data_IF_323046644875
#
_entry.id   IF_323046644875
#
_cell.length_a   1.000
_cell.length_b   1.000
_cell.length_c   1.000
_cell.angle_alpha   90.00
_cell.angle_beta   90.00
_cell.angle_gamma   90.00
#
_symmetry.space_group_name_H-M   'P 1'
#
loop_
_entity.id
_entity.type
_entity.pdbx_description
1 polymer ?
#
# COMPACT_ATOMS: atom_id res chain seq x y z
N UNK A 1 -6.77 -19.90 3.69
CA UNK A 1 -7.50 -19.34 4.88
C UNK A 1 -8.79 -18.40 4.54
N UNK A 2 -8.45 -17.42 4.08
CA UNK A 2 -9.49 -16.42 3.46
C UNK A 2 -10.57 -16.83 2.51
N UNK A 3 -9.91 -17.27 1.35
CA UNK A 3 -10.66 -17.55 0.49
C UNK A 3 -11.64 -18.87 0.69
N UNK A 4 -11.38 -19.74 1.66
CA UNK A 4 -12.39 -20.71 2.20
C UNK A 4 -13.53 -19.90 3.13
N UNK A 5 -12.79 -19.02 4.28
CA UNK A 5 -13.86 -18.34 5.03
C UNK A 5 -14.78 -17.57 4.11
N UNK A 6 -14.63 -16.73 2.94
CA UNK A 6 -15.50 -15.79 2.10
C UNK A 6 -16.47 -16.72 1.13
N UNK A 7 -16.07 -18.01 0.87
CA UNK A 7 -16.47 -19.04 -0.40
C UNK A 7 -17.62 -19.59 0.43
N UNK A 8 -17.11 -20.47 1.42
CA UNK A 8 -18.04 -21.30 2.20
C UNK A 8 -18.84 -20.87 3.81
N UNK A 9 -18.30 -19.81 4.15
CA UNK A 9 -19.07 -19.43 5.41
C UNK A 9 -19.61 -18.25 5.22
N UNK A 10 -19.52 -17.27 4.14
CA UNK A 10 -20.31 -15.97 4.03
C UNK A 10 -20.74 -16.41 2.63
N UNK A 11 -20.66 -17.31 1.74
CA UNK A 11 -21.60 -17.46 0.39
C UNK A 11 -21.34 -16.43 -0.23
N UNK A 12 -19.99 -15.45 -0.12
CA UNK A 12 -19.77 -14.33 -1.16
C UNK A 12 -19.11 -14.67 -2.08
N UNK A 13 -19.50 -14.65 -3.39
CA UNK A 13 -18.67 -14.73 -4.54
C UNK A 13 -18.80 -13.00 -5.17
N UNK A 14 -17.82 -12.26 -5.17
CA UNK A 14 -17.62 -11.46 -6.74
C UNK A 14 -18.08 -12.13 -7.71
N UNK A 15 -18.98 -11.46 -8.44
CA UNK A 15 -18.77 -12.11 -9.59
C UNK A 15 -18.05 -12.14 -10.85
N UNK A 16 -17.86 -12.91 -11.74
CA UNK A 16 -16.89 -12.76 -13.10
C UNK A 16 -16.23 -11.55 -13.45
N UNK A 17 -14.72 -11.46 -13.26
CA UNK A 17 -14.50 -10.40 -13.82
C UNK A 17 -14.73 -9.58 -14.98
N UNK A 18 -15.05 -8.20 -15.31
CA UNK A 18 -15.54 -7.86 -16.63
C UNK A 18 -14.63 -6.88 -16.49
N UNK A 19 -13.88 -6.92 -17.81
CA UNK A 19 -14.42 -8.17 -19.24
C UNK A 19 -13.72 -9.50 -18.80
N UNK A 20 -12.38 -9.52 -17.78
CA UNK A 20 -11.36 -10.62 -18.01
C UNK A 20 -12.46 -12.07 -17.91
N UNK A 21 -13.68 -12.43 -17.25
CA UNK A 21 -14.25 -13.52 -16.92
C UNK A 21 -13.78 -14.27 -16.03
N UNK A 22 -12.81 -13.97 -15.62
CA UNK A 22 -12.07 -14.97 -14.78
C UNK A 22 -12.55 -14.90 -12.94
N UNK A 23 -13.22 -16.10 -12.51
CA UNK A 23 -13.62 -16.40 -11.41
C UNK A 23 -12.57 -17.17 -10.42
N UNK A 24 -11.90 -16.33 -10.40
CA UNK A 24 -10.88 -16.97 -9.15
C UNK A 24 -10.84 -15.92 -8.44
N UNK A 25 -11.70 -16.14 -6.33
CA UNK A 25 -11.57 -15.47 -5.84
C UNK A 25 -10.58 -14.98 -4.80
N UNK A 26 -10.15 -16.32 -5.02
CA UNK A 26 -8.27 -16.07 -4.81
C UNK A 26 -7.39 -15.40 -5.14
N UNK A 27 -7.53 -14.93 -6.50
CA UNK A 27 -6.50 -14.22 -7.02
C UNK A 27 -7.12 -12.77 -7.16
N UNK A 28 -8.64 -12.47 -7.15
CA UNK A 28 -9.21 -11.28 -7.15
C UNK A 28 -8.91 -10.67 -5.41
N UNK A 29 -8.82 -11.64 -4.25
CA UNK A 29 -8.42 -10.86 -3.22
C UNK A 29 -6.74 -10.96 -3.24
N UNK A 30 -5.99 -11.81 -3.53
CA UNK A 30 -4.82 -11.58 -3.54
C UNK A 30 -4.25 -9.81 -4.72
N UNK A 31 -4.59 -9.84 -5.36
CA UNK A 31 -4.84 -8.21 -6.32
C UNK A 31 -4.69 -7.20 -5.25
N UNK A 32 -5.92 -6.88 -4.25
CA UNK A 32 -6.19 -6.46 -3.54
C UNK A 32 -5.33 -6.38 -2.12
N UNK A 33 -4.75 -7.49 -1.55
CA UNK A 33 -4.03 -8.15 -0.58
C UNK A 33 -2.78 -7.55 -0.70
N UNK A 34 -1.71 -7.77 -1.81
CA UNK A 34 -0.23 -7.14 -1.78
C UNK A 34 -0.31 -6.08 -1.49
N UNK A 35 -0.89 -4.81 -2.68
CA UNK A 35 -0.86 -3.93 -2.43
C UNK A 35 -0.80 -3.17 -0.80
N UNK A 36 -2.04 -3.86 -0.01
CA UNK A 36 -2.07 -3.75 1.45
C UNK A 36 -0.88 -3.76 2.48
N UNK A 37 -0.59 -5.32 1.97
CA UNK A 37 0.39 -5.68 2.57
C UNK A 37 1.84 -5.02 2.44
N UNK A 38 2.55 -4.71 1.30
CA UNK A 38 3.39 -3.48 1.10
C UNK A 38 3.19 -2.42 1.77
N UNK A 39 2.30 -1.65 1.99
CA UNK A 39 1.89 -0.31 2.69
C UNK A 39 2.10 -0.49 4.19
N UNK A 40 1.27 -1.62 4.42
CA UNK A 40 1.16 -2.02 6.03
C UNK A 40 2.69 -2.67 6.41
N UNK A 41 3.21 -3.25 5.87
CA UNK A 41 4.49 -3.72 6.02
C UNK A 41 5.39 -2.50 6.20
N UNK A 42 5.48 -1.87 5.54
CA UNK A 42 6.69 -1.28 4.91
C UNK A 42 6.63 0.60 5.79
N UNK A 43 5.47 0.65 6.36
CA UNK A 43 5.32 1.90 7.34
C UNK A 43 5.22 1.46 8.42
N UNK A 44 4.89 -0.12 8.84
CA UNK A 44 4.87 -0.75 10.39
C UNK A 44 6.63 -0.62 10.41
N UNK A 45 7.07 -1.28 9.37
CA UNK A 45 8.88 -1.89 10.08
C UNK A 45 9.71 -0.84 9.81
N UNK A 46 9.33 -0.02 8.92
CA UNK A 46 10.07 1.68 8.24
C UNK A 46 10.37 2.56 9.54
N UNK A 47 8.92 2.64 9.83
CA UNK A 47 8.76 3.63 10.94
C UNK A 47 9.98 3.38 12.13
N UNK A 48 10.07 2.25 12.54
CA UNK A 48 11.54 1.50 13.27
C UNK A 48 12.91 1.50 12.90
N UNK A 49 12.90 2.14 11.75
CA UNK A 49 14.27 1.89 11.32
C UNK A 49 15.48 2.80 11.47
N UNK A 50 14.74 4.34 11.66
CA UNK A 50 16.31 4.94 12.78
C UNK A 50 16.35 5.12 14.21
N UNK A 51 15.44 4.14 14.41
CA UNK A 51 15.90 3.69 16.01
C UNK A 51 16.46 1.92 16.28
N UNK A 52 15.98 1.63 15.29
CA UNK A 52 17.00 0.15 15.18
C UNK A 52 18.37 0.54 14.77
N UNK A 53 18.46 1.59 14.08
CA UNK A 53 19.90 2.05 13.60
C UNK A 53 21.00 3.32 14.12
N UNK A 54 20.19 3.56 15.20
CA UNK A 54 20.98 4.80 15.93
C UNK A 54 22.10 4.26 16.19
N UNK A 55 23.05 3.97 16.46
CA UNK A 55 24.46 3.59 16.23
C UNK A 55 25.11 4.12 15.20
N UNK A 56 24.18 3.76 13.58
CA UNK A 56 24.99 4.57 12.40
C UNK A 56 24.21 5.92 12.42
N UNK A 57 23.03 6.56 13.39
CA UNK A 57 22.61 7.38 13.32
C UNK A 57 23.38 8.36 13.92
N UNK A 58 24.04 8.19 15.19
CA UNK A 58 24.89 8.28 15.82
C UNK A 58 26.56 9.08 15.78
N UNK A 59 27.23 7.67 15.10
CA UNK A 59 28.14 7.64 14.55
C UNK A 59 28.65 8.23 13.39
N UNK A 60 27.58 8.50 12.66
CA UNK A 60 28.19 8.50 11.01
C UNK A 60 27.34 9.66 10.35
N UNK A 61 27.95 10.26 9.97
CA UNK A 61 27.37 11.53 9.03
C UNK A 61 26.54 11.15 7.84
N UNK A 62 25.48 11.74 7.84
CA UNK A 62 24.84 10.53 6.68
C UNK A 62 23.50 11.37 6.32
N UNK A 63 22.45 11.72 5.03
CA UNK A 63 21.58 12.12 5.03
C UNK A 63 20.73 11.23 5.54
N UNK A 64 20.02 11.28 6.80
CA UNK A 64 19.17 10.36 7.49
C UNK A 64 18.21 9.95 6.97
N UNK A 65 17.30 10.49 5.76
CA UNK A 65 16.22 10.31 5.27
C UNK A 65 16.78 8.96 3.88
N UNK A 66 18.02 8.86 3.77
CA UNK A 66 18.58 7.93 2.59
C UNK A 66 18.53 6.83 3.24
N UNK A 67 18.58 6.48 4.54
CA UNK A 67 18.00 4.65 5.67
C UNK A 67 16.54 4.92 5.35
N UNK A 68 15.90 5.25 4.84
CA UNK A 68 14.27 5.43 5.20
C UNK A 68 14.27 5.32 3.38
N UNK A 69 14.38 5.70 2.76
CA UNK A 69 14.43 5.72 1.08
C UNK A 69 15.29 4.36 0.91
N UNK A 70 16.26 3.70 1.70
CA UNK A 70 17.15 2.60 1.43
C UNK A 70 16.21 1.50 1.80
N UNK A 71 15.70 1.55 2.95
CA UNK A 71 14.59 0.63 3.29
C UNK A 71 13.51 0.40 2.43
N UNK A 72 12.72 1.75 2.14
CA UNK A 72 11.49 1.32 1.29
C UNK A 72 11.68 0.64 -0.22
N UNK A 73 13.04 1.12 -0.56
CA UNK A 73 13.59 0.60 -1.72
C UNK A 73 13.76 -0.75 -1.37
N UNK A 74 14.44 -1.75 -0.28
CA UNK A 74 14.23 -2.79 -0.39
C UNK A 74 12.77 -3.58 0.00
N UNK A 75 11.61 -2.79 0.23
CA UNK A 75 10.24 -3.53 0.36
C UNK A 75 9.74 -3.30 -1.07
N UNK A 76 10.32 -2.14 -2.12
CA UNK A 76 9.59 -2.29 -3.61
C UNK A 76 10.22 -3.83 -3.70
N UNK A 77 11.13 -4.15 -4.05
CA UNK A 77 12.03 -5.28 -4.59
C UNK A 77 11.36 -6.28 -3.98
N UNK A 78 10.86 -6.60 -2.75
CA UNK A 78 10.23 -7.66 -2.18
C UNK A 78 8.74 -7.75 -2.69
N UNK A 79 8.16 -6.60 -2.65
CA UNK A 79 6.60 -6.29 -3.25
C UNK A 79 6.66 -6.90 -5.11
N UNK A 80 7.64 -6.42 -6.11
CA UNK A 80 7.89 -6.83 -7.17
C UNK A 80 8.09 -8.03 -7.52
N UNK A 81 8.86 -9.03 -6.45
CA UNK A 81 9.06 -10.48 -6.22
C UNK A 81 7.09 -10.87 -6.28
N UNK A 82 6.53 -10.73 -4.99
CA UNK A 82 5.35 -10.87 -4.64
C UNK A 82 4.29 -10.67 -5.79
N UNK A 83 4.48 -9.27 -6.40
CA UNK A 83 3.17 -9.58 -7.12
C UNK A 83 3.94 -10.07 -8.61
N UNK A 84 5.08 -10.17 -9.56
CA UNK A 84 5.63 -10.91 -10.34
C UNK A 84 4.63 -12.25 -10.20
N UNK A 85 5.33 -12.88 -9.02
CA UNK A 85 4.24 -14.21 -8.93
C UNK A 85 3.16 -14.02 -8.96
N UNK A 86 2.23 -13.24 -8.44
CA UNK A 86 0.72 -13.18 -8.86
C UNK A 86 0.59 -12.45 -10.66
N UNK A 87 1.13 -12.48 -10.67
CA UNK A 87 1.35 -11.66 -12.64
C UNK A 87 1.69 -13.31 -13.09
N UNK A 88 2.17 -14.43 -13.14
CA UNK A 88 2.93 -15.35 -13.41
C UNK A 88 1.30 -16.29 -13.23
N UNK A 89 0.57 -16.28 -12.15
CA UNK A 89 -0.96 -16.89 -11.52
C UNK A 89 -1.76 -16.46 -12.60
N UNK A 90 -1.52 -15.15 -12.70
CA UNK A 90 -2.75 -14.52 -13.81
C UNK A 90 -3.07 -15.20 -14.90
N UNK A 91 -1.40 -15.11 -15.48
CA UNK A 91 -1.36 -15.54 -17.01
C UNK A 91 -1.70 -16.98 -17.22
N UNK A 92 -1.09 -17.74 -16.07
CA UNK A 92 -1.75 -19.22 -16.19
C UNK A 92 -3.12 -20.05 -15.78
N UNK A 93 -3.74 -18.64 -15.34
CA UNK A 93 -5.24 -18.51 -15.52
C UNK A 93 -5.67 -17.80 -17.01
N UNK A 94 -5.05 -17.91 -18.08
CA UNK A 94 -5.48 -17.18 -18.96
C UNK A 94 -5.95 -15.35 -18.77
N UNK A 95 -5.73 -14.70 -17.98
CA UNK A 95 -6.02 -13.18 -17.82
C UNK A 95 -4.60 -12.42 -18.90
N UNK A 96 -4.67 -11.87 -19.48
CA UNK A 96 -4.14 -10.95 -20.55
C UNK A 96 -3.41 -9.65 -20.16
N UNK A 97 -2.74 -9.77 -18.88
CA UNK A 97 -3.16 -8.41 -18.43
C UNK A 97 -1.74 -7.00 -19.24
N UNK A 98 -0.73 -7.94 -19.88
CA UNK A 98 0.48 -7.31 -21.00
C UNK A 98 -0.17 -5.80 -21.04
N UNK A 99 -0.87 -5.69 -22.02
CA UNK A 99 -1.35 -4.36 -22.12
C UNK A 99 -1.30 -3.41 -21.34
N UNK A 100 -1.11 -3.62 -19.89
CA UNK A 100 -2.04 -2.83 -18.59
C UNK A 100 -0.50 -2.59 -17.76
N UNK A 101 0.35 -3.34 -18.51
CA UNK A 101 1.80 -3.04 -17.63
C UNK A 101 2.11 -1.95 -17.36
N UNK A 102 2.28 -1.34 -18.40
CA UNK A 102 2.88 0.38 -18.40
C UNK A 102 2.27 1.05 -17.24
N UNK A 103 0.47 0.81 -17.08
CA UNK A 103 0.00 1.46 -16.47
C UNK A 103 0.30 0.83 -14.52
N UNK A 104 0.04 -0.14 -14.78
CA UNK A 104 0.46 -0.93 -13.57
C UNK A 104 2.11 -0.62 -12.92
N UNK A 105 2.97 -0.15 -13.61
CA UNK A 105 4.24 0.34 -13.06
C UNK A 105 4.12 1.64 -12.57
N UNK A 106 3.10 2.91 -13.53
CA UNK A 106 2.93 4.05 -12.73
C UNK A 106 2.28 4.01 -11.49
N UNK A 107 0.99 3.25 -11.13
CA UNK A 107 0.38 2.64 -9.79
C UNK A 107 1.50 2.46 -9.00
N UNK A 108 2.16 1.49 -9.02
CA UNK A 108 3.22 0.74 -8.25
C UNK A 108 3.99 2.12 -7.44
N UNK A 109 4.49 3.46 -8.85
CA UNK A 109 5.39 4.15 -8.25
C UNK A 109 4.89 4.87 -7.47
N UNK A 110 3.53 5.34 -8.07
CA UNK A 110 2.50 6.27 -6.95
C UNK A 110 2.46 5.25 -5.28
N UNK A 111 2.22 4.50 -5.52
CA UNK A 111 1.85 3.85 -4.03
C UNK A 111 3.14 3.96 -3.40
N UNK A 112 4.33 3.57 -3.81
CA UNK A 112 5.89 3.72 -3.40
C UNK A 112 6.07 4.91 -2.91
N UNK A 113 5.75 6.10 -3.64
CA UNK A 113 6.12 7.28 -3.24
C UNK A 113 5.25 7.93 -2.42
N UNK A 114 3.67 7.34 -2.06
CA UNK A 114 3.39 7.36 -0.96
C UNK A 114 3.26 6.90 0.47
N UNK A 115 3.79 5.70 -0.19
CA UNK A 115 4.18 4.93 1.17
C UNK A 115 5.61 5.24 1.93
N UNK A 116 6.42 5.71 1.18
CA UNK A 116 7.52 6.25 1.46
C UNK A 116 7.14 7.83 2.28
N UNK A 117 6.60 8.50 1.83
CA UNK A 117 6.21 9.93 2.54
C UNK A 117 5.46 9.33 3.86
N UNK A 118 4.15 8.31 3.89
CA UNK A 118 3.52 8.01 5.11
C UNK A 118 4.82 7.29 6.39
N UNK A 119 5.84 6.75 5.58
CA UNK A 119 6.81 6.09 6.57
C UNK A 119 7.89 6.86 6.95
N UNK A 120 8.06 8.22 6.15
CA UNK A 120 9.29 9.51 6.62
C UNK A 120 8.41 9.55 7.65
N UNK A 121 7.19 10.26 7.97
CA UNK A 121 6.31 10.94 8.70
C UNK A 121 5.96 10.11 10.28
N UNK A 122 6.33 8.84 9.81
CA UNK A 122 6.00 7.90 11.05
C UNK A 122 7.27 7.83 11.67
N UNK A 123 8.44 7.53 11.02
CA UNK A 123 9.71 6.94 11.26
C UNK A 123 10.25 8.71 12.41
N UNK A 124 9.95 9.85 11.51
CA UNK A 124 10.12 11.08 12.44
C UNK A 124 9.64 11.01 13.54
N UNK A 125 8.62 10.70 13.74
CA UNK A 125 7.30 10.94 14.76
C UNK A 125 7.32 9.37 15.65
N UNK A 126 8.17 8.18 15.43
CA UNK A 126 8.22 7.55 16.21
C UNK A 126 9.67 7.88 17.48
N UNK A 127 10.34 8.47 17.20
CA UNK A 127 11.70 9.04 17.90
C UNK A 127 11.50 9.77 18.98
N UNK A 128 10.47 10.25 19.15
CA UNK A 128 9.82 11.14 20.26
C UNK A 128 8.86 10.13 20.49
N UNK A 129 8.11 9.32 19.98
CA UNK A 129 6.87 8.80 20.51
C UNK A 129 7.03 7.50 20.20
N UNK A 130 7.54 6.48 21.67
CA UNK A 130 7.51 5.43 21.07
C UNK A 130 6.47 4.32 21.05
N UNK A 131 4.88 4.94 21.48
CA UNK A 131 3.90 3.84 21.79
C UNK A 131 3.54 4.61 20.42
N UNK A 132 3.90 4.74 19.27
CA UNK A 132 3.02 5.24 17.66
C UNK A 132 3.12 4.10 17.38
N UNK A 133 3.70 2.84 17.54
CA UNK A 133 3.81 1.80 17.01
C UNK A 133 2.70 0.94 17.50
N UNK A 134 2.07 0.91 18.94
CA UNK A 134 0.83 0.29 18.75
C UNK A 134 -0.15 0.85 18.42
N UNK A 135 -0.51 2.38 18.33
CA UNK A 135 -1.17 3.35 17.32
C UNK A 135 -1.39 2.51 16.06
N UNK A 136 -0.18 2.72 15.62
CA UNK A 136 -0.02 2.46 14.02
C UNK A 136 -0.42 0.99 13.83
N UNK A 137 -0.02 -0.06 14.85
CA UNK A 137 -0.88 -1.18 14.32
C UNK A 137 -2.45 -1.52 14.32
N UNK A 138 -3.12 -0.12 15.66
CA UNK A 138 -4.61 -0.23 15.40
C UNK A 138 -4.97 0.11 14.21
N UNK A 139 -4.73 1.53 13.91
CA UNK A 139 -4.77 1.88 12.46
C UNK A 139 -4.78 1.08 11.33
N UNK A 140 -3.33 0.71 10.82
CA UNK A 140 -3.46 -0.27 10.17
C UNK A 140 -4.47 -1.84 10.00
N UNK A 141 -4.66 -1.92 11.18
CA UNK A 141 -5.70 -3.23 11.11
C UNK A 141 -7.28 -2.55 10.69
N UNK A 142 -7.75 -1.84 11.38
CA UNK A 142 -8.79 -0.81 10.94
C UNK A 142 -9.01 -0.56 9.01
N UNK A 143 -7.74 0.04 9.29
CA UNK A 143 -7.65 0.40 7.64
C UNK A 143 -7.78 -0.49 6.62
N UNK A 144 -7.54 -2.31 7.25
CA UNK A 144 -7.87 -2.90 6.43
C UNK A 144 -8.85 -3.58 6.16
N UNK A 145 -10.33 -3.25 7.30
CA UNK A 145 -11.08 -2.91 7.04
C UNK A 145 -12.00 -2.25 6.29
N UNK A 146 -11.65 -0.85 5.92
CA UNK A 146 -11.78 0.11 5.70
C UNK A 146 -11.54 0.30 4.43
N UNK A 147 -10.27 -0.22 3.61
CA UNK A 147 -10.33 -0.51 2.19
C UNK A 147 -11.02 -1.87 1.52
N UNK A 148 -11.33 -1.59 0.56
CA UNK A 148 -12.35 -2.37 -0.49
C UNK A 148 -11.27 -3.94 -1.11
N UNK A 149 -10.70 -4.44 0.46
CA UNK A 149 -9.51 -5.70 -0.27
C UNK A 149 -10.06 -7.06 -0.14
N UNK A 150 -11.09 -7.49 0.87
CA UNK A 150 -11.79 -8.37 0.65
C UNK A 150 -13.08 -8.70 0.41
N UNK A 151 -14.00 -7.32 -0.15
CA UNK A 151 -14.91 -7.26 -0.51
C UNK A 151 -15.41 -6.04 -1.85
N UNK A 152 -15.86 -6.23 -2.37
CA UNK A 152 -16.67 -5.12 -3.40
C UNK A 152 -16.87 -3.76 -3.28
N UNK A 153 -16.84 -2.72 -3.26
CA UNK A 153 -16.83 -1.68 -3.31
C UNK A 153 -18.58 -1.17 -3.38
N UNK A 154 -19.12 -2.01 -4.37
CA UNK A 154 -20.53 -2.03 -5.02
C UNK A 154 -21.77 -2.52 -3.95
N UNK A 155 -20.79 -3.32 -2.84
CA UNK A 155 -22.07 -3.95 -1.13
C UNK A 155 -22.11 -2.56 -0.59
N UNK A 156 -21.35 -1.85 -0.54
CA UNK A 156 -21.59 -0.63 0.22
C UNK A 156 -22.89 0.63 -0.25
N UNK A 157 -23.66 1.23 0.51
CA UNK A 157 -24.31 2.48 0.50
C UNK A 157 -23.77 3.40 -0.51
N UNK A 158 -24.42 4.09 -1.27
CA UNK A 158 -23.43 5.00 -1.87
C UNK A 158 -23.20 6.04 -1.14
N UNK A 159 -23.37 6.86 -0.48
CA UNK A 159 -22.96 7.28 0.65
C UNK A 159 -21.51 7.29 1.29
N UNK A 160 -21.04 5.74 1.72
CA UNK A 160 -20.31 5.37 2.21
C UNK A 160 -19.43 4.60 0.92
N UNK A 161 -19.76 4.30 -0.14
CA UNK A 161 -18.46 3.91 -0.95
C UNK A 161 -18.01 5.82 -1.98
N UNK A 162 -18.45 6.93 -1.59
CA UNK A 162 -17.99 8.27 -1.50
C UNK A 162 -16.91 8.56 -0.77
N UNK A 163 -17.17 8.47 0.59
CA UNK A 163 -16.03 8.24 1.61
C UNK A 163 -14.75 7.33 1.70
N UNK A 164 -15.10 6.05 1.05
CA UNK A 164 -14.04 4.62 1.02
C UNK A 164 -12.94 5.54 -0.71
N UNK A 165 -13.86 5.93 -1.44
CA UNK A 165 -13.13 6.24 -2.72
C UNK A 165 -12.37 7.24 -2.48
N UNK A 166 -12.56 8.18 -1.54
CA UNK A 166 -11.32 8.88 -1.04
C UNK A 166 -10.65 8.62 -0.33
N UNK A 167 -10.26 7.17 0.35
CA UNK A 167 -9.48 6.90 1.54
C UNK A 167 -8.38 6.50 -0.03
N UNK A 168 -7.21 6.60 -0.15
CA UNK A 168 -5.80 6.91 -0.69
C UNK A 168 -5.40 5.22 -0.97
N UNK A 169 -5.54 4.60 -0.16
CA UNK A 169 -5.47 2.71 -0.06
C UNK A 169 -6.51 2.08 -0.86
N UNK A 170 -7.53 2.58 -1.37
CA UNK A 170 -8.79 2.05 -2.17
C UNK A 170 -8.44 2.57 -3.29
N UNK A 171 -8.13 3.44 -3.78
CA UNK A 171 -7.53 4.00 -4.86
C UNK A 171 -6.59 3.31 -5.24
N UNK A 172 -5.90 2.69 -4.72
CA UNK A 172 -4.82 1.92 -4.81
C UNK A 172 -4.51 0.51 -5.42
N UNK A 173 -5.52 -0.10 -4.19
CA UNK A 173 -5.94 -1.32 -4.04
C UNK A 173 -7.25 -1.57 -5.39
N UNK A 174 -8.14 -1.03 -5.86
CA UNK A 174 -8.97 -1.34 -7.04
C UNK A 174 -8.17 -0.66 -8.24
N UNK A 175 -7.57 0.20 -8.22
CA UNK A 175 -6.70 0.12 -9.64
C UNK A 175 -5.70 -0.88 -10.00
N UNK A 176 -5.10 -1.78 -8.92
CA UNK A 176 -4.39 -2.68 -9.51
C UNK A 176 -5.46 -3.82 -9.30
N UNK A 177 -6.42 -4.26 -8.96
CA UNK A 177 -7.04 -5.12 -9.03
C UNK A 177 -7.87 -4.79 -10.37
N UNK A 178 -8.34 -3.98 -10.72
CA UNK A 178 -9.06 -3.73 -12.10
C UNK A 178 -7.43 -3.66 -13.46
N UNK A 179 -6.61 -3.16 -13.30
CA UNK A 179 -5.68 -3.72 -13.99
C UNK A 179 -5.34 -5.19 -14.61
N UNK A 180 -4.81 -5.79 -13.49
CA UNK A 180 -4.31 -6.80 -13.61
C UNK A 180 -5.77 -8.02 -13.80
N UNK A 181 -6.57 -7.89 -12.90
CA UNK A 181 -8.21 -8.93 -12.75
C UNK A 181 -9.12 -8.72 -13.68
N UNK A 182 -9.63 -7.34 -13.61
CA UNK A 182 -10.49 -6.84 -14.43
C UNK A 182 -10.38 -6.32 -16.12
N UNK A 183 -9.00 -5.93 -16.17
CA UNK A 183 -8.15 -6.23 -17.47
C UNK A 183 -8.65 -4.38 -17.56
N UNK A 184 -9.07 -3.73 -17.01
CA UNK A 184 -9.96 -2.07 -17.04
C UNK A 184 -8.71 -1.11 -16.91
N UNK A 185 -8.92 0.23 -17.33
CA UNK A 185 -8.03 1.25 -16.64
C UNK A 185 -8.54 2.10 -15.41
N UNK A 186 -7.69 2.69 -14.32
CA UNK A 186 -8.30 2.82 -13.58
C UNK A 186 -8.93 4.55 -14.47
N UNK A 187 -9.67 4.75 -13.37
CA UNK A 187 -10.52 5.89 -13.82
C UNK A 187 -9.79 7.48 -13.59
N UNK A 188 -10.21 8.43 -13.91
CA UNK A 188 -9.10 9.76 -14.04
C UNK A 188 -9.52 10.25 -12.58
N UNK A 189 -10.84 9.78 -11.84
CA UNK A 189 -10.83 9.95 -10.31
C UNK A 189 -9.51 9.64 -9.60
N UNK A 190 -9.56 7.90 -9.68
CA UNK A 190 -8.83 7.77 -9.02
C UNK A 190 -7.22 7.40 -9.52
N UNK A 191 -6.93 7.81 -10.66
CA UNK A 191 -5.36 8.64 -10.67
C UNK A 191 -5.26 9.81 -10.22
N UNK A 192 -6.56 10.89 -10.16
CA UNK A 192 -6.09 12.11 -9.21
C UNK A 192 -6.12 12.09 -7.85
N UNK A 193 -6.96 10.90 -7.18
CA UNK A 193 -6.50 10.81 -5.41
C UNK A 193 -5.24 10.36 -5.16
N UNK A 194 -4.64 9.27 -6.20
CA UNK A 194 -3.79 8.57 -6.17
C UNK A 194 -2.29 9.25 -6.16
N UNK A 195 -2.50 10.66 -6.98
CA UNK A 195 -1.35 11.48 -7.54
C UNK A 195 -1.10 12.30 -6.52
N UNK A 196 -2.53 13.10 -6.04
CA UNK A 196 -2.56 13.69 -4.84
C UNK A 196 -2.17 13.40 -3.31
N UNK A 197 -2.38 12.32 -3.01
CA UNK A 197 -2.17 11.48 -1.97
C UNK A 197 -0.17 11.11 -1.84
N UNK A 198 -0.01 10.68 -3.14
CA UNK A 198 1.61 10.54 -3.21
C UNK A 198 2.30 11.98 -3.20
N UNK A 199 1.62 12.76 -3.70
CA UNK A 199 2.80 13.68 -3.37
C UNK A 199 2.36 14.39 -2.08
N UNK A 200 1.16 14.81 -1.83
CA UNK A 200 0.90 15.49 -0.46
C UNK A 200 1.45 14.62 0.77
N UNK A 201 1.62 13.09 0.58
CA UNK A 201 2.35 12.51 1.78
C UNK A 201 4.02 12.52 2.03
N UNK A 202 4.41 12.66 0.70
CA UNK A 202 5.56 12.24 0.36
C UNK A 202 6.22 14.33 1.26
N UNK A 203 5.21 15.33 0.33
CA UNK A 203 5.74 16.23 1.13
C UNK A 203 5.46 16.71 2.64
N UNK A 204 4.71 16.05 3.43
CA UNK A 204 4.34 16.05 4.66
C UNK A 204 5.52 15.57 5.32
N UNK A 205 5.66 14.00 4.88
CA UNK A 205 6.53 13.82 5.16
C UNK A 205 8.37 14.00 5.56
N UNK A 206 8.46 13.90 4.61
CA UNK A 206 9.98 14.88 3.86
C UNK A 206 9.69 16.63 5.10
N UNK A 207 9.17 17.14 4.98
CA UNK A 207 8.73 18.42 5.95
C UNK A 207 9.02 18.04 7.25
N UNK A 208 8.18 17.00 7.70
CA UNK A 208 8.27 16.41 9.04
C UNK A 208 9.51 16.29 9.18
N UNK A 209 10.12 14.69 7.92
CA UNK A 209 11.27 14.49 8.56
C UNK A 209 12.67 15.76 8.67
N UNK A 210 12.57 16.63 8.28
CA UNK A 210 13.99 17.61 7.79
C UNK A 210 13.57 18.55 9.19
N UNK A 211 12.45 18.56 9.77
CA UNK A 211 12.39 19.36 10.81
C UNK A 211 12.59 18.73 12.65
N UNK A 212 12.55 18.26 12.40
CA UNK A 212 12.68 16.67 13.47
C UNK A 212 14.15 16.14 13.61
N UNK A 213 14.44 15.59 12.39
CA UNK A 213 15.75 15.38 12.18
C UNK A 213 17.27 15.77 12.57
N UNK A 214 17.55 16.67 12.71
CA UNK A 214 18.34 17.48 13.28
C UNK A 214 18.90 17.05 15.51
N UNK A 215 17.77 16.97 15.81
CA UNK A 215 17.48 16.74 17.29
C UNK A 215 17.61 15.08 17.52
N UNK A 216 17.49 14.11 16.03
CA UNK A 216 17.14 12.86 16.80
C UNK A 216 18.80 12.30 17.60
N UNK A 217 19.72 12.86 17.17
CA UNK A 217 20.79 12.84 18.29
C UNK A 217 20.63 12.91 19.11
N UNK A 218 19.94 13.36 20.22
CA UNK A 218 19.62 13.97 21.69
C UNK A 218 18.14 13.01 21.92
N UNK A 219 17.68 12.75 21.14
CA UNK A 219 16.05 11.70 21.40
C UNK A 219 16.73 10.25 21.62
N UNK A 220 17.78 9.90 21.06
CA UNK A 220 18.38 8.43 20.42
C UNK A 220 19.08 7.80 21.88
#
# INVERSE_FOLDING_TARGET
VYALVFRYLLKFTPGPGDPSGLDVFALWVLCGLLPWLFFANTTTMGMRAIVDNQGLVKNVLFDRETLIFGFVGAQVLTFTLELSLLLGLLLLAGNMFLPWLPILVVVVACLTVFTAGVTLLLAASYVYFRDLQYLWSICTQLGFFAAPIVYPIGLLPDRLQTVVRLNPITAFVTSVRNLVYDLRGPTAFDLTVMVCWSVTSLLIGLGAFSRLSPRFAEEL
#
